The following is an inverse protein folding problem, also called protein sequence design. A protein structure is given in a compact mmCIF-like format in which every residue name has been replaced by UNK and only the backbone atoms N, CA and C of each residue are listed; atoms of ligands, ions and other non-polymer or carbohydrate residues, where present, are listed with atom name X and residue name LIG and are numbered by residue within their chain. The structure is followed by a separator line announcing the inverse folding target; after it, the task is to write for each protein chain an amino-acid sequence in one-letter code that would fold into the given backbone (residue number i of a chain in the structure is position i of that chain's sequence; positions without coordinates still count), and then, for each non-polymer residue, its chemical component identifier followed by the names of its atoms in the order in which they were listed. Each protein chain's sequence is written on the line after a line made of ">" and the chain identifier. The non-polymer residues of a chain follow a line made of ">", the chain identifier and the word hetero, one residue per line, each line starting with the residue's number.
data_IF_501591295998
#
_entry.id   IF_501591295998
#
_cell.length_a   1.000
_cell.length_b   1.000
_cell.length_c   1.000
_cell.angle_alpha   90.00
_cell.angle_beta   90.00
_cell.angle_gamma   90.00
#
_symmetry.space_group_name_H-M   'P 1'
#
loop_
_entity.id
_entity.type
_entity.pdbx_description
1 polymer ?
#
# COMPACT_ATOMS: atom_id res chain seq x y z
N UNK A 1 8.57 36.05 -15.09
CA UNK A 1 8.92 34.86 -14.72
C UNK A 1 10.94 34.84 -14.49
N UNK A 2 11.58 34.77 -12.96
CA UNK A 2 12.47 34.63 -13.32
C UNK A 2 12.92 33.02 -13.47
N UNK A 3 14.68 33.36 -14.53
CA UNK A 3 14.70 32.05 -14.77
C UNK A 3 15.17 31.31 -13.83
N UNK A 4 15.23 29.86 -13.15
CA UNK A 4 15.89 29.15 -12.66
C UNK A 4 17.77 29.11 -13.00
N UNK A 5 17.92 29.07 -11.90
CA UNK A 5 19.58 29.02 -12.28
C UNK A 5 19.75 27.46 -12.02
N UNK A 6 20.79 27.56 -12.29
CA UNK A 6 21.44 25.78 -12.22
C UNK A 6 21.47 25.33 -10.68
N UNK A 7 21.90 26.42 -9.83
CA UNK A 7 21.67 25.82 -8.67
C UNK A 7 20.64 25.50 -7.93
N UNK A 8 19.94 26.78 -8.16
CA UNK A 8 18.33 26.38 -7.74
C UNK A 8 17.91 25.36 -8.11
N UNK A 9 17.68 24.64 -9.30
CA UNK A 9 17.83 23.22 -9.89
C UNK A 9 18.35 22.00 -9.01
N UNK A 10 19.63 22.40 -8.77
CA UNK A 10 20.35 21.22 -7.80
C UNK A 10 19.23 21.22 -6.21
N UNK A 11 19.46 22.33 -5.91
CA UNK A 11 18.56 22.45 -4.48
C UNK A 11 17.58 21.55 -4.56
N UNK A 12 16.78 22.22 -5.36
CA UNK A 12 15.30 21.44 -5.97
C UNK A 12 15.59 20.11 -5.95
N UNK A 13 16.25 19.63 -6.83
CA UNK A 13 16.52 18.17 -6.96
C UNK A 13 17.23 17.25 -5.65
N UNK A 14 17.91 17.94 -4.86
CA UNK A 14 18.09 17.86 -3.40
C UNK A 14 16.89 17.60 -2.48
N UNK A 15 16.03 18.44 -2.57
CA UNK A 15 15.14 18.59 -1.86
C UNK A 15 13.94 17.74 -2.11
N UNK A 16 13.55 17.15 -2.96
CA UNK A 16 12.81 16.55 -3.77
C UNK A 16 13.15 14.56 -3.26
N UNK A 17 14.47 14.40 -3.86
CA UNK A 17 14.93 13.14 -3.89
C UNK A 17 14.97 12.94 -2.07
N UNK A 18 15.14 13.59 -1.24
CA UNK A 18 15.55 13.18 0.41
C UNK A 18 13.81 13.22 0.44
N UNK A 19 13.27 14.24 0.34
CA UNK A 19 11.73 14.01 0.42
C UNK A 19 10.57 12.87 0.29
N UNK A 20 11.11 12.55 -1.09
CA UNK A 20 10.81 10.96 -1.58
C UNK A 20 11.23 10.15 -0.83
N UNK A 21 12.32 9.89 -0.76
CA UNK A 21 13.19 8.64 0.15
C UNK A 21 12.57 8.68 1.29
N UNK A 22 12.72 9.70 1.92
CA UNK A 22 11.71 9.30 3.28
C UNK A 22 10.29 9.14 3.19
N UNK A 23 9.37 9.64 2.37
CA UNK A 23 7.92 9.09 2.41
C UNK A 23 7.79 7.72 1.80
N UNK A 24 9.21 7.12 0.95
CA UNK A 24 8.99 6.00 0.58
C UNK A 24 9.36 5.18 1.97
N UNK A 25 10.56 5.53 2.41
CA UNK A 25 10.86 4.45 3.58
C UNK A 25 9.92 4.64 4.45
N UNK A 26 8.84 5.29 4.70
CA UNK A 26 7.79 5.38 5.62
C UNK A 26 6.86 4.08 5.48
N UNK A 27 6.41 4.76 3.83
CA UNK A 27 5.55 3.59 2.99
C UNK A 27 5.94 2.25 3.66
N UNK A 28 7.04 1.83 3.73
CA UNK A 28 7.65 0.82 3.98
C UNK A 28 7.30 0.12 5.04
N UNK A 29 7.46 1.13 6.42
CA UNK A 29 6.93 0.80 7.36
C UNK A 29 5.42 0.17 7.76
N UNK A 30 4.80 1.43 7.23
CA UNK A 30 2.94 1.13 7.43
C UNK A 30 2.57 -0.17 6.32
N UNK A 31 2.75 -0.71 5.49
CA UNK A 31 2.99 -1.84 4.31
C UNK A 31 3.14 -2.71 5.43
N UNK A 32 4.43 -2.69 6.17
CA UNK A 32 5.00 -4.15 7.23
C UNK A 32 3.68 -4.03 8.02
N UNK A 33 3.16 -2.83 8.35
CA UNK A 33 2.17 -2.93 9.80
C UNK A 33 1.09 -3.31 9.01
N UNK A 34 0.26 -3.10 8.15
CA UNK A 34 -0.64 -3.11 7.50
C UNK A 34 -0.81 -4.71 7.28
N UNK A 35 0.31 -5.68 6.56
CA UNK A 35 0.28 -6.63 6.09
C UNK A 35 0.27 -7.91 7.34
N UNK A 36 0.72 -7.14 8.61
CA UNK A 36 1.09 -7.84 9.98
C UNK A 36 -0.80 -7.62 10.10
N UNK A 37 -1.41 -6.38 10.10
CA UNK A 37 -2.86 -6.49 10.53
C UNK A 37 -4.13 -7.24 10.04
N UNK A 38 -3.24 -7.36 8.25
CA UNK A 38 -3.95 -8.62 7.51
C UNK A 38 -4.15 -9.59 8.03
N UNK A 39 -2.57 -10.20 8.81
CA UNK A 39 -2.15 -11.49 9.25
C UNK A 39 -3.02 -12.20 10.33
N UNK A 40 -3.35 -10.88 11.22
CA UNK A 40 -3.88 -11.22 12.51
C UNK A 40 -5.06 -11.06 12.16
N UNK A 41 -5.68 -10.27 11.76
CA UNK A 41 -7.46 -10.56 10.91
C UNK A 41 -7.43 -12.09 10.43
N UNK A 42 -7.03 -12.55 9.68
CA UNK A 42 -6.99 -13.43 8.91
C UNK A 42 -6.99 -15.06 9.78
N UNK A 43 -5.64 -14.77 10.90
CA UNK A 43 -5.66 -16.22 11.82
C UNK A 43 -6.75 -15.88 13.12
N UNK A 44 -7.75 -14.55 13.30
CA UNK A 44 -8.50 -14.24 14.40
C UNK A 44 -10.23 -14.71 13.57
N UNK A 45 -10.50 -15.37 12.22
CA UNK A 45 -11.46 -15.90 11.44
C UNK A 45 -11.62 -16.97 12.62
N UNK A 46 -13.56 -17.08 12.17
CA UNK A 46 -13.99 -18.02 13.35
C UNK A 46 -13.78 -18.01 14.41
N UNK A 47 -13.60 -16.52 15.18
CA UNK A 47 -12.95 -15.82 17.07
C UNK A 47 -12.05 -16.63 17.26
N UNK A 48 -10.50 -17.15 16.54
CA UNK A 48 -9.51 -17.28 16.52
C UNK A 48 -8.99 -19.11 16.75
N UNK A 49 -10.57 -19.63 17.10
CA UNK A 49 -10.53 -21.38 16.81
C UNK A 49 -9.52 -22.29 16.79
N UNK A 50 -8.64 -21.85 15.52
CA UNK A 50 -7.80 -22.46 14.67
C UNK A 50 -6.47 -21.62 14.68
N UNK A 51 -6.48 -21.18 15.98
CA UNK A 51 -4.88 -19.97 15.61
C UNK A 51 -3.63 -20.86 15.42
N UNK A 52 -3.73 -21.79 16.35
CA UNK A 52 -2.15 -22.92 16.34
C UNK A 52 -2.11 -23.59 15.00
N UNK A 53 -3.28 -23.48 13.92
CA UNK A 53 -2.94 -23.93 12.31
C UNK A 53 -3.23 -23.56 11.76
N UNK A 54 -3.96 -21.73 12.05
CA UNK A 54 -3.77 -20.70 10.90
C UNK A 54 -2.48 -20.04 10.89
N UNK A 55 -1.54 -19.88 11.71
CA UNK A 55 -0.64 -19.02 12.62
C UNK A 55 0.40 -19.19 11.12
N UNK A 56 1.00 -20.20 10.89
CA UNK A 56 1.57 -21.30 10.22
C UNK A 56 1.79 -20.80 8.90
N UNK A 57 -0.03 -21.31 8.39
CA UNK A 57 -0.64 -20.95 6.87
C UNK A 57 -0.10 -19.70 6.82
N UNK A 58 -1.15 -18.55 7.44
CA UNK A 58 -1.04 -16.92 7.12
C UNK A 58 0.36 -16.27 7.07
N UNK A 59 1.23 -17.17 8.16
CA UNK A 59 2.62 -16.38 8.07
C UNK A 59 3.60 -17.09 6.83
N UNK A 60 2.81 -17.88 6.03
CA UNK A 60 3.67 -18.46 5.25
C UNK A 60 3.24 -17.22 3.80
N UNK A 61 1.80 -17.32 3.85
CA UNK A 61 1.03 -16.46 3.03
C UNK A 61 1.87 -14.88 2.63
N UNK A 62 1.60 -14.34 0.89
CA UNK A 62 2.06 -13.40 0.88
C UNK A 62 0.57 -12.35 1.24
N UNK A 63 1.05 -11.14 0.95
CA UNK A 63 -0.09 -10.05 1.51
C UNK A 63 -1.36 -10.34 0.57
N UNK A 64 -0.86 -10.71 -0.32
CA UNK A 64 -2.54 -10.97 -1.75
C UNK A 64 -2.44 -11.95 -1.20
N UNK A 65 -2.55 -13.40 -1.09
CA UNK A 65 -2.80 -14.65 -0.35
C UNK A 65 -3.92 -14.33 0.92
N UNK A 66 -3.23 -13.35 1.66
CA UNK A 66 -3.80 -13.09 3.02
C UNK A 66 -5.21 -11.87 2.67
N UNK A 67 -5.06 -11.21 2.06
CA UNK A 67 -6.61 -10.68 1.25
C UNK A 67 -7.50 -11.79 0.58
N UNK A 68 -7.21 -12.67 0.05
CA UNK A 68 -7.97 -13.54 -0.95
C UNK A 68 -8.49 -14.06 0.19
N UNK A 69 -7.41 -14.80 1.51
CA UNK A 69 -8.32 -15.59 2.59
C UNK A 69 -9.33 -14.57 3.37
N UNK A 70 -9.10 -13.45 3.39
CA UNK A 70 -9.85 -12.75 4.15
C UNK A 70 -11.29 -12.95 3.15
N UNK A 71 -11.14 -12.25 1.93
CA UNK A 71 -12.36 -11.79 1.30
C UNK A 71 -13.42 -13.21 1.19
N UNK A 72 -12.93 -14.56 1.15
CA UNK A 72 -13.43 -16.20 1.15
C UNK A 72 -13.77 -15.96 2.55
N UNK A 73 -13.65 -15.71 3.43
CA UNK A 73 -13.88 -15.61 4.99
C UNK A 73 -15.04 -14.88 5.71
N UNK A 74 -14.77 -13.17 4.72
CA UNK A 74 -15.92 -12.54 4.37
C UNK A 74 -17.60 -13.46 4.07
N UNK A 75 -17.31 -13.96 2.89
CA UNK A 75 -17.94 -14.53 1.68
C UNK A 75 -18.92 -15.30 2.66
N UNK A 76 -18.41 -15.86 3.23
CA UNK A 76 -19.17 -17.42 4.12
C UNK A 76 -19.44 -16.25 5.83
N UNK A 77 -18.88 -15.57 6.34
CA UNK A 77 -19.52 -15.40 7.94
C UNK A 77 -19.87 -14.02 8.29
N UNK A 78 -20.54 -13.32 6.41
CA UNK A 78 -20.82 -12.12 6.72
C UNK A 78 -21.92 -12.31 5.64
N UNK A 79 -23.50 -12.14 5.87
CA UNK A 79 -24.42 -12.19 4.60
C UNK A 79 -24.35 -10.46 4.20
N UNK A 80 -24.39 -10.92 2.47
CA UNK A 80 -24.29 -9.48 1.77
C UNK A 80 -24.51 -8.40 1.72
N UNK A 81 -26.27 -8.50 2.22
CA UNK A 81 -26.85 -7.07 3.07
C UNK A 81 -26.53 -6.76 4.14
N UNK A 82 -25.31 -6.77 4.72
CA UNK A 82 -25.25 -6.16 6.00
C UNK A 82 -23.75 -5.28 5.27
N UNK A 83 -24.12 -3.88 5.97
CA UNK A 83 -23.01 -2.96 6.32
C UNK A 83 -21.52 -3.16 5.84
N UNK A 84 -21.63 -4.10 7.20
CA UNK A 84 -20.48 -4.64 7.30
C UNK A 84 -19.41 -5.54 5.87
N UNK A 85 -20.78 -6.34 5.51
CA UNK A 85 -20.06 -6.64 4.45
C UNK A 85 -19.61 -5.84 2.92
N UNK A 86 -20.18 -4.93 2.80
CA UNK A 86 -19.80 -3.77 2.18
C UNK A 86 -18.56 -3.09 2.27
N UNK A 87 -18.69 -2.39 3.86
CA UNK A 87 -17.27 -2.35 4.40
C UNK A 87 -16.12 -2.70 4.15
N UNK A 88 -16.00 -4.13 4.73
CA UNK A 88 -15.03 -5.22 4.11
C UNK A 88 -14.66 -5.41 2.78
N UNK A 89 -15.81 -5.53 1.57
CA UNK A 89 -15.16 -5.48 0.29
C UNK A 89 -14.42 -4.41 -0.16
N UNK A 90 -14.90 -3.03 0.47
CA UNK A 90 -14.08 -1.73 -0.49
C UNK A 90 -13.03 -1.73 0.57
N UNK A 91 -12.82 -2.08 1.63
CA UNK A 91 -11.30 -2.63 2.23
C UNK A 91 -10.40 -3.35 1.34
N UNK A 92 -10.40 -4.31 1.51
CA UNK A 92 -10.22 -5.44 0.08
C UNK A 92 -9.41 -4.36 -0.91
N UNK A 93 -10.67 -3.85 -1.65
CA UNK A 93 -10.50 -3.30 -3.46
C UNK A 93 -9.23 -2.36 -3.01
N UNK A 94 -9.58 -1.19 -1.94
CA UNK A 94 -8.42 -0.67 -1.61
C UNK A 94 -6.90 -1.09 -1.01
N UNK A 95 -6.87 -2.27 -0.71
CA UNK A 95 -5.75 -3.04 0.06
C UNK A 95 -5.10 -3.53 -1.43
N UNK A 96 -6.04 -3.57 -1.52
CA UNK A 96 -5.33 -4.47 -3.53
C UNK A 96 -4.63 -3.56 -4.15
N UNK A 97 -5.65 -2.42 -4.50
CA UNK A 97 -4.46 -1.31 -5.23
C UNK A 97 -3.53 -0.91 -4.52
N UNK A 98 -3.37 -0.54 -3.28
CA UNK A 98 -2.53 0.23 -2.71
C UNK A 98 -0.94 -0.92 -2.59
N UNK A 99 -1.32 -2.54 -2.48
CA UNK A 99 -0.74 -3.47 -2.82
C UNK A 99 0.03 -3.38 -4.51
N UNK A 100 -0.80 -2.85 -5.36
CA UNK A 100 -0.18 -2.79 -6.71
C UNK A 100 0.58 -2.06 -6.51
N UNK A 101 0.74 -0.51 -6.12
CA UNK A 101 0.97 0.58 -5.73
C UNK A 101 2.60 -0.17 -5.29
N UNK A 102 2.34 -0.71 -3.96
CA UNK A 102 3.61 -0.98 -3.60
C UNK A 102 4.88 -1.97 -4.29
N UNK A 103 3.90 -2.77 -4.89
CA UNK A 103 4.87 -3.33 -5.96
C UNK A 103 5.86 -2.65 -7.02
N UNK A 104 5.23 -1.44 -7.58
CA UNK A 104 5.02 -0.55 -8.44
C UNK A 104 6.46 0.22 -7.45
N UNK A 105 6.55 0.95 -6.29
CA UNK A 105 7.49 1.40 -5.51
C UNK A 105 8.93 0.73 -5.46
N UNK A 106 8.51 -0.45 -4.96
CA UNK A 106 9.48 -0.84 -4.99
C UNK A 106 10.49 -1.92 -6.04
N UNK A 107 10.36 -1.81 -7.15
CA UNK A 107 10.63 -2.21 -8.25
C UNK A 107 11.26 -1.37 -9.30
N UNK A 108 10.58 -0.32 -8.88
CA UNK A 108 10.94 0.99 -10.05
C UNK A 108 12.29 1.93 -9.81
N UNK A 109 12.55 2.26 -10.80
CA UNK A 109 14.24 2.63 -10.09
C UNK A 109 13.67 4.30 -10.25
N UNK A 110 14.31 4.44 -9.07
CA UNK A 110 14.16 6.08 -8.78
C UNK A 110 14.66 7.41 -9.34
N UNK A 111 14.75 8.60 -9.71
CA UNK A 111 14.60 9.79 -10.40
C UNK A 111 14.03 11.11 -10.10
N UNK A 112 14.80 11.92 -10.47
CA UNK A 112 14.02 13.27 -9.83
C UNK A 112 14.18 14.18 -11.05
N UNK A 113 13.20 14.99 -11.39
CA UNK A 113 12.85 16.09 -12.42
C UNK A 113 12.11 17.22 -12.11
N UNK A 114 13.26 17.82 -11.47
CA UNK A 114 13.46 19.14 -11.11
C UNK A 114 12.91 20.48 -11.57
N UNK A 115 12.89 20.49 -12.84
CA UNK A 115 12.21 21.39 -13.26
C UNK A 115 10.87 21.50 -13.63
N UNK A 116 10.26 19.87 -13.44
CA UNK A 116 9.15 20.13 -13.39
C UNK A 116 8.40 19.81 -12.22
N UNK A 117 9.12 19.41 -11.35
CA UNK A 117 9.20 19.03 -9.90
C UNK A 117 8.51 17.79 -9.48
N UNK A 118 9.16 16.59 -10.46
CA UNK A 118 8.55 15.53 -10.16
C UNK A 118 9.09 14.40 -9.75
N UNK A 119 9.35 13.52 -8.86
CA UNK A 119 9.95 12.20 -8.72
C UNK A 119 9.27 11.42 -9.46
N UNK A 120 10.66 10.40 -10.51
CA UNK A 120 10.08 9.74 -11.60
C UNK A 120 10.26 8.59 -11.26
N UNK A 121 9.35 7.43 -11.26
CA UNK A 121 9.51 6.21 -10.88
C UNK A 121 9.61 5.54 -12.30
N UNK A 122 10.28 4.73 -12.75
CA UNK A 122 10.70 3.60 -14.00
C UNK A 122 10.69 1.88 -13.65
N UNK A 123 9.38 1.72 -14.38
CA UNK A 123 9.37 0.26 -13.77
C UNK A 123 9.77 -0.21 -15.13
N UNK A 124 9.80 -1.66 -15.08
CA UNK A 124 10.16 -2.50 -16.19
C UNK A 124 11.84 -2.21 -16.57
N UNK A 125 12.17 -3.45 -17.36
CA UNK A 125 13.66 -3.40 -17.76
C UNK A 125 13.69 -2.48 -19.25
N UNK A 126 15.29 -1.45 -19.51
CA UNK A 126 14.71 -0.83 -20.71
C UNK A 126 14.96 -1.36 -21.51
N UNK A 127 14.87 -2.60 -22.14
CA UNK A 127 14.42 -3.36 -23.18
C UNK A 127 13.52 -4.04 -23.12
N UNK A 128 12.73 -3.90 -22.43
CA UNK A 128 10.88 -4.47 -22.58
C UNK A 128 10.37 -3.47 -22.89
N UNK A 129 8.79 -3.92 -23.74
CA UNK A 129 7.69 -2.97 -24.26
C UNK A 129 7.29 -2.77 -22.59
N UNK A 130 7.15 -3.38 -22.12
CA UNK A 130 5.90 -3.25 -20.46
C UNK A 130 7.08 -2.10 -19.51
N UNK A 131 8.27 -1.18 -20.04
CA UNK A 131 8.81 -0.60 -19.66
C UNK A 131 7.78 1.01 -19.54
N UNK A 132 7.36 1.24 -18.59
CA UNK A 132 6.63 2.66 -17.94
C UNK A 132 7.27 3.10 -17.15
N UNK A 133 6.80 4.73 -17.19
CA UNK A 133 7.04 5.73 -16.32
C UNK A 133 6.30 6.28 -15.38
N UNK A 134 6.05 6.39 -14.46
CA UNK A 134 5.38 7.12 -13.69
C UNK A 134 5.87 8.19 -12.68
N UNK A 135 5.07 9.49 -12.71
CA UNK A 135 5.58 10.86 -12.04
C UNK A 135 4.82 10.96 -11.22
N UNK A 136 5.31 11.53 -10.09
CA UNK A 136 5.01 11.98 -8.60
C UNK A 136 5.10 13.13 -8.24
N UNK A 137 4.21 13.69 -7.90
CA UNK A 137 4.66 14.81 -6.88
C UNK A 137 4.60 14.41 -5.60
N UNK A 138 5.47 15.36 -4.56
CA UNK A 138 5.60 14.95 -3.53
C UNK A 138 4.39 14.70 -2.57
N UNK A 139 3.05 15.22 -3.20
CA UNK A 139 1.63 14.94 -3.00
C UNK A 139 1.14 13.97 -3.36
N UNK A 140 1.42 13.49 -3.75
CA UNK A 140 0.87 12.34 -4.09
C UNK A 140 1.30 10.96 -3.76
N UNK A 141 2.79 11.44 -3.22
CA UNK A 141 3.47 10.05 -2.42
C UNK A 141 2.99 10.26 -1.05
N UNK A 142 2.39 11.69 -0.64
CA UNK A 142 1.65 12.01 0.66
C UNK A 142 0.79 11.22 0.87
N UNK A 143 -0.23 11.46 -0.30
CA UNK A 143 -1.60 10.72 -0.41
C UNK A 143 -1.55 9.25 0.02
N UNK A 144 -0.68 8.08 -0.93
CA UNK A 144 0.03 7.22 -0.98
C UNK A 144 -0.10 6.66 0.52
N UNK A 145 0.69 7.29 1.45
CA UNK A 145 1.34 7.13 3.10
C UNK A 145 -0.07 7.52 3.89
N UNK A 146 -0.53 8.35 3.48
CA UNK A 146 -1.96 8.46 3.97
C UNK A 146 -3.22 7.41 4.08
N UNK A 147 -3.12 7.09 2.36
CA UNK A 147 -3.90 5.50 2.55
C UNK A 147 -3.78 4.55 3.02
N UNK A 148 -2.57 4.21 2.77
CA UNK A 148 -1.82 3.12 4.03
C UNK A 148 -1.93 3.27 5.06
N UNK A 149 -2.20 4.54 6.14
CA UNK A 149 -2.57 4.46 7.57
C UNK A 149 -4.08 4.48 7.45
N UNK A 150 -4.89 4.69 6.50
CA UNK A 150 -5.75 4.71 6.82
C UNK A 150 -6.33 3.35 6.76
N UNK A 151 -6.37 2.56 5.61
CA UNK A 151 -6.44 1.19 5.95
C UNK A 151 -6.56 0.29 6.87
N UNK A 152 -4.94 0.87 7.80
CA UNK A 152 -5.11 0.25 9.42
C UNK A 152 -5.91 0.73 10.06
N UNK A 153 -6.41 1.80 10.37
CA UNK A 153 -7.19 2.27 10.82
C UNK A 153 -8.71 1.63 10.77
N UNK A 154 -9.01 1.54 9.18
CA UNK A 154 -10.29 1.12 8.52
C UNK A 154 -10.59 -0.53 8.83
N UNK A 155 -9.22 -1.07 8.84
CA UNK A 155 -9.33 -2.55 9.21
C UNK A 155 -9.74 -2.97 10.96
N UNK A 156 -8.90 -2.14 11.77
CA UNK A 156 -9.07 -1.85 13.33
C UNK A 156 -10.29 -2.12 13.38
N UNK A 157 -11.59 -1.11 12.96
CA UNK A 157 -12.61 -0.40 12.94
C UNK A 157 -13.56 -1.28 12.53
N UNK A 158 -13.15 -2.06 11.51
CA UNK A 158 -14.18 -3.18 11.23
C UNK A 158 -13.93 -4.41 12.24
N UNK A 159 -12.89 -4.86 12.38
CA UNK A 159 -12.55 -5.95 13.39
C UNK A 159 -13.06 -5.71 14.67
N UNK A 160 -13.03 -4.74 15.56
CA UNK A 160 -14.14 -4.51 16.59
C UNK A 160 -15.45 -4.21 16.24
N UNK A 161 -16.33 -4.12 15.48
CA UNK A 161 -17.52 -4.14 14.55
C UNK A 161 -18.22 -5.67 15.01
N UNK A 162 -17.53 -5.79 13.77
CA UNK A 162 -17.39 -7.31 13.39
C UNK A 162 -16.52 -7.96 13.30
N UNK A 163 -15.56 -9.07 14.29
CA UNK A 163 -15.01 -9.74 14.00
C UNK A 163 -15.54 -11.00 12.92
N UNK A 164 -14.43 -11.64 12.05
CA UNK A 164 -14.44 -12.56 11.15
C UNK A 164 -14.26 -13.64 11.65
#
# INVERSE_FOLDING_TARGET
>A
MSELTGFDLLRRREHLESTAASLLGRMLFEYSRLDMAAGLCAVWVDEGRLLKELTPRVQAMSFHKKLEFIDAAVDRNIKKSKPSYRNYKLWLNRANTVRVVRNELVHGRWGVEAASEHVVNVIGLPTSEDQREVRYRLEDLEAILAELKDLQIVLYKLREQRPL
#
